data_IF_365160845566
#
_entry.id   IF_365160845566
#
_cell.length_a   1.000
_cell.length_b   1.000
_cell.length_c   1.000
_cell.angle_alpha   90.00
_cell.angle_beta   90.00
_cell.angle_gamma   90.00
#
_symmetry.space_group_name_H-M   'P 1'
#
loop_
_entity.id
_entity.type
_entity.pdbx_description
1 polymer ?
#
# COMPACT_ATOMS: atom_id res chain seq x y z
N UNK A 1 11.90 -0.98 -11.00
CA UNK A 1 12.15 -2.19 -10.29
C UNK A 1 13.29 -2.44 -9.04
N UNK A 2 12.89 -3.44 -8.43
CA UNK A 2 13.42 -3.52 -7.02
C UNK A 2 14.22 -4.61 -7.78
N UNK A 3 15.67 -4.78 -7.71
CA UNK A 3 16.46 -5.91 -8.05
C UNK A 3 17.54 -5.99 -6.83
N UNK A 4 17.06 -7.32 -6.22
CA UNK A 4 17.98 -7.59 -4.92
C UNK A 4 18.09 -6.12 -3.91
N UNK A 5 19.23 -5.99 -4.17
CA UNK A 5 19.78 -4.65 -2.96
C UNK A 5 19.67 -3.21 -3.60
N UNK A 6 19.35 -3.73 -5.20
CA UNK A 6 19.41 -2.27 -5.98
C UNK A 6 17.87 -1.85 -6.37
N UNK A 7 17.67 -0.26 -6.80
CA UNK A 7 16.39 0.31 -7.38
C UNK A 7 17.38 0.36 -9.21
N UNK A 8 16.07 -0.10 -10.23
CA UNK A 8 16.86 0.00 -11.65
C UNK A 8 15.71 0.88 -11.94
N UNK A 9 15.94 1.69 -12.88
CA UNK A 9 15.34 2.91 -13.49
C UNK A 9 15.05 2.36 -15.41
N UNK A 10 14.29 2.02 -16.12
CA UNK A 10 14.15 2.24 -17.42
C UNK A 10 13.15 2.87 -17.99
N UNK A 11 13.51 3.02 -19.07
CA UNK A 11 12.80 3.96 -20.00
C UNK A 11 11.40 2.97 -20.63
N UNK A 12 10.62 3.86 -21.33
CA UNK A 12 9.74 2.89 -21.94
C UNK A 12 10.08 2.20 -22.97
N UNK A 13 11.28 2.27 -23.52
CA UNK A 13 12.12 0.96 -24.33
C UNK A 13 12.48 -0.03 -23.93
N UNK A 14 13.03 -0.05 -22.49
CA UNK A 14 13.24 -1.22 -21.77
C UNK A 14 14.69 -0.68 -21.30
N UNK A 15 15.27 0.28 -21.95
CA UNK A 15 16.83 0.38 -21.98
C UNK A 15 16.50 0.79 -20.35
N UNK A 16 17.82 0.43 -19.85
CA UNK A 16 18.10 1.01 -18.29
C UNK A 16 18.80 2.64 -18.50
N UNK A 17 18.27 3.13 -17.81
CA UNK A 17 18.40 4.66 -17.37
C UNK A 17 19.92 5.15 -15.84
N UNK A 18 19.44 4.67 -15.20
CA UNK A 18 20.08 4.67 -13.91
C UNK A 18 20.02 3.39 -12.93
N UNK A 19 20.77 2.79 -12.29
CA UNK A 19 20.25 2.00 -10.95
C UNK A 19 21.16 3.03 -9.59
N UNK A 20 20.25 2.48 -8.74
CA UNK A 20 20.88 3.04 -7.26
C UNK A 20 22.91 2.38 -7.01
N UNK A 21 23.08 2.53 -6.22
CA UNK A 21 24.49 1.75 -4.88
C UNK A 21 23.41 0.62 -3.97
N UNK A 22 23.96 0.03 -3.96
CA UNK A 22 23.64 -1.55 -3.39
C UNK A 22 22.68 -0.60 -1.65
N UNK A 23 21.93 -1.00 -1.47
CA UNK A 23 20.86 -0.65 -0.24
C UNK A 23 21.35 -1.34 0.83
N UNK A 24 21.13 -0.99 2.01
CA UNK A 24 21.32 -1.83 3.32
C UNK A 24 21.07 -3.26 3.79
N UNK A 25 20.19 -3.49 3.05
CA UNK A 25 19.57 -5.20 2.28
C UNK A 25 18.58 -5.05 1.08
N UNK A 26 18.35 -6.22 1.09
CA UNK A 26 16.98 -6.31 -0.24
C UNK A 26 15.79 -5.29 0.10
N UNK A 27 15.48 -4.21 -1.21
CA UNK A 27 14.57 -3.45 -1.04
C UNK A 27 13.24 -4.55 -1.36
N UNK A 28 12.53 -4.18 -0.25
CA UNK A 28 11.51 -4.81 0.06
C UNK A 28 9.97 -4.37 -0.96
N UNK A 29 10.22 -2.53 -1.02
CA UNK A 29 8.88 -1.85 -1.92
C UNK A 29 9.54 -0.81 -2.70
N UNK A 30 8.53 -0.62 -3.84
CA UNK A 30 9.01 0.81 -4.22
C UNK A 30 7.59 1.28 -4.52
N UNK A 31 7.88 2.91 -4.56
CA UNK A 31 6.74 3.46 -4.97
C UNK A 31 7.05 4.56 -5.38
N UNK A 32 5.70 5.26 -6.26
CA UNK A 32 5.93 6.88 -6.93
C UNK A 32 5.93 7.65 -5.48
N UNK A 33 6.39 8.69 -5.31
CA UNK A 33 6.41 9.78 -4.55
C UNK A 33 5.56 10.70 -4.88
N UNK A 34 5.93 11.20 -6.41
CA UNK A 34 5.41 11.91 -7.66
C UNK A 34 6.13 11.96 -8.79
N UNK A 35 5.60 12.55 -10.30
CA UNK A 35 6.31 12.32 -11.00
C UNK A 35 7.84 12.07 -11.10
N UNK A 36 8.25 13.02 -10.74
CA UNK A 36 9.94 12.76 -10.54
C UNK A 36 10.81 12.49 -9.25
N UNK A 37 9.51 11.81 -8.33
CA UNK A 37 10.42 11.30 -7.28
C UNK A 37 9.90 9.58 -6.80
N UNK A 38 11.05 8.87 -6.67
CA UNK A 38 10.40 7.49 -6.17
C UNK A 38 11.21 7.18 -4.99
N UNK A 39 10.26 5.89 -3.74
CA UNK A 39 11.19 5.76 -2.88
C UNK A 39 11.05 4.31 -3.09
N UNK A 40 12.33 3.95 -2.23
CA UNK A 40 12.68 2.61 -1.97
C UNK A 40 12.07 2.12 -0.43
N UNK A 41 11.62 1.12 -0.53
CA UNK A 41 12.05 0.94 1.01
C UNK A 41 12.80 -0.56 1.47
N UNK A 42 13.59 -0.76 2.60
CA UNK A 42 14.53 -1.75 2.87
C UNK A 42 14.72 -2.13 4.58
N UNK A 43 15.82 -2.95 5.09
CA UNK A 43 16.33 -2.95 6.70
C UNK A 43 16.61 -1.88 7.03
N UNK A 44 15.34 -0.88 7.53
CA UNK A 44 16.33 0.14 8.57
C UNK A 44 15.63 1.75 7.87
N UNK A 45 15.50 1.45 6.81
CA UNK A 45 14.72 2.84 6.10
C UNK A 45 14.05 3.06 4.71
N UNK A 46 13.34 4.35 4.27
CA UNK A 46 12.86 4.45 2.93
C UNK A 46 13.73 5.57 2.52
N UNK A 47 13.90 5.10 1.46
CA UNK A 47 15.27 6.28 0.61
C UNK A 47 14.65 7.00 -0.35
N UNK A 48 14.42 8.34 -0.72
CA UNK A 48 13.48 8.81 -2.08
C UNK A 48 15.10 8.88 -3.03
N UNK A 49 14.77 9.01 -4.43
CA UNK A 49 15.36 9.00 -5.52
C UNK A 49 14.59 10.10 -6.68
N UNK A 50 15.89 10.76 -7.07
CA UNK A 50 14.92 11.87 -8.35
C UNK A 50 15.08 10.66 -9.70
N UNK A 51 13.73 10.68 -10.43
CA UNK A 51 13.42 9.62 -11.71
C UNK A 51 14.15 9.69 -12.63
N UNK A 52 15.10 10.96 -12.58
CA UNK A 52 15.56 11.59 -13.98
C UNK A 52 17.16 10.87 -14.09
N UNK A 53 17.56 10.96 -12.64
CA UNK A 53 19.31 10.68 -12.71
C UNK A 53 19.95 9.47 -11.66
N UNK A 54 18.79 9.45 -10.37
CA UNK A 54 18.73 8.66 -9.08
C UNK A 54 19.61 9.22 -8.32
N UNK A 55 19.53 10.97 -7.90
CA UNK A 55 19.98 11.31 -7.07
C UNK A 55 19.15 10.59 -5.87
N UNK A 56 20.27 10.62 -4.59
CA UNK A 56 19.61 9.80 -3.62
C UNK A 56 19.28 11.40 -2.83
N UNK A 57 17.58 11.70 -2.83
CA UNK A 57 17.30 12.81 -1.84
C UNK A 57 17.40 12.20 -0.24
N UNK A 58 15.70 12.35 0.37
CA UNK A 58 15.55 12.21 1.58
C UNK A 58 15.73 10.47 1.86
N UNK A 59 16.56 10.73 3.35
CA UNK A 59 16.24 9.14 4.12
C UNK A 59 15.09 9.06 5.19
N UNK A 60 14.29 8.12 5.21
CA UNK A 60 13.61 8.16 6.87
C UNK A 60 13.73 6.72 7.26
N UNK A 61 14.53 7.18 8.83
CA UNK A 61 15.00 5.94 9.14
C UNK A 61 14.19 5.08 10.03
N UNK A 62 14.23 3.98 10.42
CA UNK A 62 13.08 2.93 11.25
C UNK A 62 14.07 1.98 11.66
N UNK A 63 14.16 1.40 13.23
CA UNK A 63 14.43 0.14 13.44
C UNK A 63 14.13 -1.03 13.39
N UNK A 64 13.59 -1.15 12.51
CA UNK A 64 12.74 -2.55 11.74
C UNK A 64 12.89 -2.84 10.33
N UNK A 65 13.05 -4.28 9.87
CA UNK A 65 12.50 -4.85 8.73
C UNK A 65 11.25 -4.37 7.78
N UNK A 66 11.19 -3.33 7.26
CA UNK A 66 9.94 -3.02 6.55
C UNK A 66 9.37 -3.89 5.25
N UNK A 67 8.58 -4.79 5.10
CA UNK A 67 7.81 -5.45 4.50
C UNK A 67 7.00 -5.15 3.42
N UNK A 68 6.47 -3.47 3.36
CA UNK A 68 5.64 -3.36 2.44
C UNK A 68 5.53 -2.08 2.74
N UNK A 69 5.12 -0.60 1.53
CA UNK A 69 5.49 0.62 1.85
C UNK A 69 4.29 1.04 1.07
N UNK A 70 3.31 2.71 1.06
CA UNK A 70 2.81 3.14 0.54
C UNK A 70 3.01 4.43 0.92
N UNK A 71 2.55 5.22 -0.40
CA UNK A 71 2.35 6.73 0.49
C UNK A 71 1.39 7.37 -0.06
N UNK A 72 1.15 8.46 0.88
CA UNK A 72 -0.15 9.71 0.56
C UNK A 72 -0.47 9.94 -1.19
N UNK A 73 -1.71 10.33 -1.54
CA UNK A 73 -1.31 10.83 -2.94
C UNK A 73 -0.45 12.19 -3.35
N UNK A 74 -0.48 13.37 -1.84
CA UNK A 74 0.54 14.50 -2.06
C UNK A 74 1.95 13.75 -1.88
N UNK A 75 2.34 12.44 -1.34
CA UNK A 75 3.31 12.28 -1.03
C UNK A 75 3.93 12.43 0.50
N UNK A 76 3.55 12.89 1.47
CA UNK A 76 3.77 13.51 2.62
C UNK A 76 3.40 12.74 3.48
N UNK A 77 2.73 11.56 3.32
CA UNK A 77 2.75 10.51 4.51
C UNK A 77 3.40 9.61 4.01
N UNK A 78 4.53 8.47 4.30
CA UNK A 78 4.70 6.96 3.85
C UNK A 78 4.39 6.52 4.92
N UNK A 79 3.81 5.26 4.61
CA UNK A 79 3.45 4.23 5.62
C UNK A 79 4.32 2.73 5.27
N UNK A 80 4.41 2.65 5.98
CA UNK A 80 5.35 1.46 6.20
C UNK A 80 4.80 -0.26 7.18
N UNK A 81 4.73 -1.31 6.37
CA UNK A 81 4.21 -2.67 7.19
C UNK A 81 5.72 -2.74 7.47
N UNK A 82 5.86 -3.04 9.05
CA UNK A 82 7.05 -4.02 9.56
C UNK A 82 6.63 -5.31 10.13
N UNK A 83 8.25 -5.85 10.11
CA UNK A 83 8.09 -7.64 10.29
C UNK A 83 7.77 -8.01 11.48
N UNK A 84 7.04 -7.28 12.35
CA UNK A 84 7.01 -6.79 13.95
C UNK A 84 5.41 -7.00 13.94
N UNK A 85 4.75 -7.04 12.90
CA UNK A 85 3.17 -6.45 13.26
C UNK A 85 2.80 -5.25 13.14
N UNK A 86 3.71 -4.00 12.95
CA UNK A 86 3.25 -3.16 12.94
C UNK A 86 3.63 -2.35 12.02
N UNK A 87 2.53 -0.89 11.68
CA UNK A 87 2.79 -0.32 10.18
C UNK A 87 3.54 0.95 10.94
N UNK A 88 4.34 1.55 10.54
CA UNK A 88 5.15 2.77 10.99
C UNK A 88 4.93 4.15 9.76
N UNK A 89 4.75 4.96 10.26
CA UNK A 89 4.89 6.24 8.84
C UNK A 89 5.32 7.59 9.91
N UNK A 90 5.81 8.05 8.51
CA UNK A 90 6.34 9.75 8.44
C UNK A 90 5.81 10.26 7.95
N UNK A 91 5.54 11.47 8.68
CA UNK A 91 5.02 13.18 8.00
C UNK A 91 6.59 13.33 7.18
N UNK A 92 6.69 13.77 6.22
CA UNK A 92 7.93 14.02 5.31
C UNK A 92 7.70 15.43 5.59
N UNK A 93 7.11 16.32 5.50
CA UNK A 93 7.16 17.97 6.13
C UNK A 93 7.18 18.15 7.33
N UNK A 94 7.11 17.67 8.11
CA UNK A 94 7.20 17.99 9.89
C UNK A 94 8.72 17.17 10.36
N UNK A 95 9.03 16.12 9.69
CA UNK A 95 10.14 14.96 9.97
C UNK A 95 9.55 13.81 11.47
N UNK A 96 8.04 14.32 11.53
CA UNK A 96 7.44 13.24 12.41
C UNK A 96 7.25 12.40 12.20
N UNK A 97 7.42 10.89 13.28
CA UNK A 97 6.98 9.93 12.91
C UNK A 97 6.52 9.01 13.62
N UNK A 98 5.48 8.17 13.71
CA UNK A 98 4.33 7.52 15.16
C UNK A 98 4.63 5.73 14.46
N UNK A 99 3.44 5.22 15.23
CA UNK A 99 3.54 3.93 14.79
C UNK A 99 1.96 3.40 15.11
N UNK A 100 1.39 2.44 14.41
CA UNK A 100 0.04 1.47 14.71
C UNK A 100 0.33 0.06 15.07
N UNK A 101 0.29 -0.27 16.14
CA UNK A 101 0.27 -1.70 16.61
C UNK A 101 -1.14 -2.03 16.97
N UNK A 102 -1.08 -3.73 17.65
CA UNK A 102 -1.71 -4.43 17.41
C UNK A 102 -1.89 -5.40 16.42
N UNK A 103 -1.40 -5.28 15.56
CA UNK A 103 -2.36 -6.20 14.02
C UNK A 103 -1.16 -7.72 14.93
N UNK A 104 -2.57 -8.73 14.20
CA UNK A 104 -2.61 -10.15 14.54
C UNK A 104 -1.85 -11.05 13.53
N UNK A 105 -0.90 -9.73 12.34
CA UNK A 105 -0.30 -10.46 11.30
C UNK A 105 0.75 -9.14 10.52
N UNK A 106 1.67 -9.68 9.88
CA UNK A 106 2.64 -8.75 9.28
C UNK A 106 1.61 -7.68 8.25
N UNK A 107 1.39 -6.26 8.35
CA UNK A 107 0.89 -5.64 7.52
C UNK A 107 1.06 -5.67 6.46
N UNK A 108 0.90 -6.48 5.39
CA UNK A 108 1.97 -6.52 3.55
C UNK A 108 0.97 -6.16 3.07
N UNK A 109 -0.35 -5.73 2.81
CA UNK A 109 -0.87 -5.17 1.88
C UNK A 109 -1.62 -3.55 2.91
N UNK A 110 -1.18 -2.44 1.92
CA UNK A 110 -1.14 -0.94 2.24
C UNK A 110 -2.17 -0.62 1.42
N UNK A 111 -3.10 0.47 1.59
CA UNK A 111 -3.85 1.57 0.34
C UNK A 111 -4.19 2.30 1.17
N UNK A 112 -3.53 3.95 0.62
CA UNK A 112 -4.31 4.95 1.09
C UNK A 112 -5.59 5.37 -0.28
N UNK A 113 -6.34 5.68 0.45
CA UNK A 113 -7.68 6.79 -0.20
C UNK A 113 -7.37 7.98 -1.34
N UNK A 114 -8.00 8.15 -2.28
CA UNK A 114 -7.49 9.15 -3.30
C UNK A 114 -7.32 10.70 -2.46
N UNK A 115 -7.76 10.71 -1.46
CA UNK A 115 -7.61 11.90 0.01
C UNK A 115 -6.27 12.47 0.59
N UNK A 116 -5.77 10.60 0.61
CA UNK A 116 -5.01 10.66 1.59
C UNK A 116 -4.98 10.62 3.10
N UNK A 117 -6.67 10.23 3.63
CA UNK A 117 -7.44 10.75 4.49
C UNK A 117 -7.65 9.70 5.35
N UNK A 118 -7.55 8.33 4.38
CA UNK A 118 -7.87 7.19 4.95
C UNK A 118 -6.50 6.07 4.36
N UNK A 119 -5.95 4.98 5.58
CA UNK A 119 -5.19 4.11 4.90
C UNK A 119 -5.99 2.49 5.14
N UNK A 120 -5.98 1.75 4.74
CA UNK A 120 -6.63 0.72 4.74
C UNK A 120 -5.23 -0.48 4.78
N UNK A 121 -4.75 -1.07 5.51
CA UNK A 121 -3.75 -2.29 5.89
C UNK A 121 -4.32 -3.52 6.11
N UNK A 122 -3.87 -4.39 5.58
CA UNK A 122 -4.58 -6.03 5.43
C UNK A 122 -2.78 -6.84 5.47
N UNK A 123 -2.95 -7.54 6.00
CA UNK A 123 -2.04 -9.15 6.20
C UNK A 123 -2.55 -10.04 7.08
N UNK A 124 -3.96 -9.96 7.95
CA UNK A 124 -4.52 -10.82 8.35
C UNK A 124 -5.51 -11.10 7.88
N UNK A 125 -7.10 -11.39 8.90
CA UNK A 125 -8.14 -12.11 8.03
C UNK A 125 -9.04 -10.99 7.62
N UNK A 126 -9.01 -9.79 8.79
CA UNK A 126 -9.46 -8.29 8.36
C UNK A 126 -8.72 -7.58 8.07
N UNK A 127 -9.51 -6.45 7.67
CA UNK A 127 -8.89 -5.20 6.83
C UNK A 127 -8.94 -3.67 7.71
N UNK A 128 -7.60 -3.51 8.52
CA UNK A 128 -8.07 -2.30 9.61
C UNK A 128 -7.54 -0.93 8.54
N UNK A 129 -9.10 0.07 9.42
CA UNK A 129 -8.50 1.11 8.17
C UNK A 129 -8.89 2.08 8.95
N UNK A 130 -7.64 3.11 9.26
CA UNK A 130 -6.98 4.48 10.06
C UNK A 130 -7.60 5.59 9.24
N UNK A 131 -8.19 6.25 10.17
CA UNK A 131 -8.62 8.09 9.40
C UNK A 131 -6.95 8.84 9.62
N UNK A 132 -6.39 9.32 9.21
CA UNK A 132 -6.07 10.75 9.14
C UNK A 132 -5.97 11.63 9.02
N UNK A 133 -7.42 12.24 9.41
CA UNK A 133 -8.28 12.97 9.30
C UNK A 133 -8.47 13.85 10.79
N UNK A 134 -7.87 15.38 10.47
CA UNK A 134 -7.99 15.83 11.44
C UNK A 134 -6.20 15.77 12.75
N UNK A 135 -5.24 15.43 12.26
CA UNK A 135 -4.22 15.30 12.80
C UNK A 135 -3.29 14.20 12.83
N UNK A 136 -4.84 12.88 12.28
CA UNK A 136 -3.82 11.74 12.23
C UNK A 136 -4.35 10.61 12.80
N UNK A 137 -3.71 8.99 13.30
CA UNK A 137 -4.32 8.06 13.78
C UNK A 137 -4.32 7.65 15.32
N UNK A 138 -3.19 8.91 15.55
CA UNK A 138 -2.88 9.17 17.43
C UNK A 138 -4.17 9.32 18.23
N UNK A 139 -4.21 8.29 18.95
CA UNK A 139 -5.08 8.17 19.73
C UNK A 139 -6.76 7.87 19.39
N UNK A 140 -6.56 7.53 18.23
CA UNK A 140 -8.00 7.00 17.11
C UNK A 140 -7.89 5.37 17.63
N UNK A 141 -9.70 4.67 17.29
CA UNK A 141 -9.68 3.78 16.98
C UNK A 141 -9.48 3.38 15.74
N UNK A 142 -9.59 2.28 14.88
CA UNK A 142 -9.26 2.45 13.21
C UNK A 142 -10.56 1.66 13.21
N UNK A 143 -11.00 1.36 11.72
CA UNK A 143 -12.24 0.96 11.45
C UNK A 143 -11.46 -0.81 11.62
N UNK A 144 -12.56 -1.66 11.36
CA UNK A 144 -12.09 -2.86 11.17
C UNK A 144 -13.13 -3.67 10.15
N UNK A 145 -12.74 -4.47 9.08
CA UNK A 145 -13.78 -4.96 8.20
C UNK A 145 -13.64 -6.55 7.99
N UNK A 146 -14.71 -7.25 8.43
CA UNK A 146 -14.19 -8.67 8.77
C UNK A 146 -15.12 -9.19 7.43
N UNK A 147 -14.68 -10.01 6.73
CA UNK A 147 -15.39 -10.70 5.61
C UNK A 147 -14.59 -12.05 4.77
N UNK A 148 -13.16 -11.67 4.72
CA UNK A 148 -12.71 -12.62 4.51
C UNK A 148 -11.65 -13.81 5.34
N UNK A 149 -11.66 -14.77 4.83
CA UNK A 149 -11.63 -16.09 5.96
C UNK A 149 -9.81 -16.89 6.01
N UNK A 150 -9.45 -15.98 5.20
CA UNK A 150 -8.11 -16.03 5.36
C UNK A 150 -7.09 -14.88 5.05
N UNK A 151 -5.74 -14.57 5.59
CA UNK A 151 -4.78 -13.21 5.15
C UNK A 151 -5.41 -12.90 3.70
N UNK A 152 -5.55 -11.02 3.65
CA UNK A 152 -5.91 -10.41 2.91
C UNK A 152 -4.44 -10.17 2.61
N UNK A 153 -4.30 -9.95 1.28
CA UNK A 153 -2.95 -10.08 0.19
C UNK A 153 -2.95 -9.06 -0.32
N UNK A 154 -4.22 -8.00 -0.74
CA UNK A 154 -4.21 -7.15 -1.86
C UNK A 154 -4.97 -5.78 -1.69
N UNK A 155 -5.24 -4.66 -1.46
CA UNK A 155 -6.12 -3.86 -1.51
C UNK A 155 -5.98 -2.51 -1.96
N UNK A 156 -7.03 -2.20 -2.57
CA UNK A 156 -7.04 -1.06 -3.49
C UNK A 156 -8.21 0.08 -3.27
N UNK A 157 -8.07 0.83 -3.34
CA UNK A 157 -8.75 2.28 -3.47
C UNK A 157 -9.78 2.80 -4.50
N UNK A 158 -10.61 2.94 -4.79
CA UNK A 158 -11.45 4.19 -6.21
C UNK A 158 -10.50 5.51 -5.67
N UNK A 159 -9.87 5.46 -6.69
CA UNK A 159 -9.42 7.02 -7.16
C UNK A 159 -10.31 8.50 -6.62
N UNK A 160 -11.50 8.33 -6.84
CA UNK A 160 -12.47 9.67 -6.72
C UNK A 160 -13.07 9.31 -5.70
N UNK A 161 -13.86 7.70 -5.41
CA UNK A 161 -14.76 7.66 -4.81
C UNK A 161 -14.60 7.31 -3.30
N UNK A 162 -15.50 6.63 -2.40
CA UNK A 162 -15.03 6.13 -0.86
C UNK A 162 -15.23 4.86 -1.17
N UNK A 163 -14.89 3.58 -2.08
CA UNK A 163 -14.89 2.07 -2.17
C UNK A 163 -13.50 1.73 -2.29
N UNK A 164 -13.42 0.99 -0.99
CA UNK A 164 -12.19 -0.16 -0.91
C UNK A 164 -12.50 -1.25 -1.83
N UNK A 165 -11.63 -2.03 -3.03
CA UNK A 165 -11.78 -3.39 -2.53
C UNK A 165 -10.72 -3.91 -2.09
N UNK A 166 -10.53 -5.42 -1.58
CA UNK A 166 -9.65 -6.24 -0.73
C UNK A 166 -9.50 -7.41 -1.09
N UNK A 167 -8.90 -8.00 -1.61
CA UNK A 167 -8.56 -9.33 -2.19
C UNK A 167 -7.42 -10.35 -1.12
N UNK A 168 -7.97 -11.58 -1.13
CA UNK A 168 -7.61 -12.54 0.40
C UNK A 168 -6.91 -13.82 -0.61
N UNK A 169 -6.37 -14.62 0.20
CA UNK A 169 -5.94 -15.84 -0.23
C UNK A 169 -6.52 -16.82 -0.24
N UNK A 170 -8.33 -16.63 0.32
CA UNK A 170 -9.22 -17.25 0.21
C UNK A 170 -9.61 -17.06 -1.14
N UNK A 171 -9.24 -16.43 -1.91
CA UNK A 171 -9.85 -15.87 -2.99
C UNK A 171 -10.85 -15.36 -3.09
N UNK A 172 -11.43 -14.59 -2.22
CA UNK A 172 -12.61 -13.61 -1.58
C UNK A 172 -12.04 -12.51 -2.26
N UNK A 173 -12.77 -11.45 -3.06
CA UNK A 173 -12.91 -10.25 -3.44
C UNK A 173 -13.96 -9.29 -2.58
N UNK A 174 -13.84 -8.39 -1.98
CA UNK A 174 -14.78 -7.38 -1.27
C UNK A 174 -14.57 -6.29 -1.49
N UNK A 175 -15.94 -5.43 -2.04
CA UNK A 175 -15.92 -3.85 -2.12
C UNK A 175 -16.95 -3.31 -0.86
N UNK A 176 -16.41 -2.65 -0.33
CA UNK A 176 -16.36 -2.07 1.07
C UNK A 176 -16.95 -0.78 0.57
N UNK A 177 -18.11 -0.08 1.10
CA UNK A 177 -18.43 1.29 0.77
C UNK A 177 -17.63 1.93 2.60
N UNK A 178 -16.66 3.02 1.84
CA UNK A 178 -16.35 3.15 3.54
C UNK A 178 -16.66 5.11 3.52
N UNK A 179 -16.40 5.55 5.15
CA UNK A 179 -16.91 6.49 5.64
C UNK A 179 -15.46 7.30 6.13
N UNK A 180 -15.20 8.03 6.35
CA UNK A 180 -14.56 9.23 6.49
C UNK A 180 -13.41 8.80 7.87
N UNK A 181 -14.60 8.23 8.80
CA UNK A 181 -13.77 7.76 9.99
C UNK A 181 -13.41 6.57 10.35
N UNK A 182 -12.74 6.03 8.58
CA UNK A 182 -12.58 4.35 8.77
C UNK A 182 -13.34 3.45 8.67
N UNK A 183 -14.79 3.51 9.50
CA UNK A 183 -15.72 3.02 9.62
C UNK A 183 -16.18 2.41 7.87
N UNK A 184 -16.75 1.19 7.55
CA UNK A 184 -17.22 1.07 6.71
C UNK A 184 -17.87 -0.67 6.11
N UNK A 185 -18.60 -1.08 5.67
CA UNK A 185 -19.50 -2.05 5.42
C UNK A 185 -19.40 -2.64 4.12
N UNK A 186 -19.73 -4.05 3.71
CA UNK A 186 -19.14 -4.61 2.48
C UNK A 186 -20.78 -4.16 1.46
N UNK A 187 -20.35 -3.96 0.21
CA UNK A 187 -21.45 -3.43 -0.73
C UNK A 187 -21.23 -4.59 -1.59
N UNK A 188 -20.40 -5.37 -2.31
CA UNK A 188 -20.49 -6.17 -2.90
C UNK A 188 -19.34 -7.60 -2.69
N UNK A 189 -18.93 -8.37 -2.96
CA UNK A 189 -18.29 -9.92 -3.08
C UNK A 189 -18.15 -10.52 -3.80
N UNK A 190 -17.19 -11.24 -4.45
CA UNK A 190 -16.81 -11.87 -5.61
C UNK A 190 -15.78 -13.42 -5.11
N UNK A 191 -15.75 -14.30 -5.52
CA UNK A 191 -15.17 -15.42 -5.31
C UNK A 191 -13.81 -15.47 -6.87
N UNK A 192 -12.64 -15.69 -6.89
CA UNK A 192 -11.68 -16.56 -7.68
C UNK A 192 -11.07 -17.42 -7.22
N UNK A 193 -10.65 -18.25 -8.08
CA UNK A 193 -10.25 -19.71 -8.12
C UNK A 193 -8.90 -19.62 -7.49
N UNK A 194 -7.99 -18.62 -7.61
CA UNK A 194 -6.97 -18.53 -6.91
C UNK A 194 -6.16 -17.51 -5.86
N UNK A 195 -5.45 -17.32 -5.51
CA UNK A 195 -4.74 -16.78 -4.43
C UNK A 195 -4.80 -14.97 -4.74
N UNK A 196 -5.32 -13.84 -4.49
CA UNK A 196 -5.13 -12.60 -4.81
C UNK A 196 -3.81 -12.05 -4.84
N UNK A 197 -3.41 -11.85 -6.03
CA UNK A 197 -2.16 -10.94 -5.92
C UNK A 197 -2.18 -9.34 -6.16
N UNK A 198 -3.42 -8.77 -6.55
CA UNK A 198 -3.56 -7.43 -7.00
C UNK A 198 -4.56 -6.96 -7.17
N UNK A 199 -5.13 -5.96 -6.77
CA UNK A 199 -6.52 -5.55 -7.17
C UNK A 199 -6.05 -3.82 -7.98
N UNK A 200 -7.05 -3.24 -9.27
CA UNK A 200 -6.94 -2.37 -9.62
C UNK A 200 -8.32 -1.55 -9.71
N UNK A 201 -8.50 -0.72 -9.90
CA UNK A 201 -9.56 -0.21 -10.46
C UNK A 201 -9.49 0.83 -11.56
N UNK A 202 -10.72 0.68 -12.51
CA UNK A 202 -10.43 1.66 -13.69
C UNK A 202 -10.53 2.93 -13.14
N UNK A 203 -9.72 4.14 -13.23
CA UNK A 203 -9.59 4.95 -12.50
C UNK A 203 -11.00 5.93 -12.94
N UNK A 204 -11.96 5.33 -13.44
CA UNK A 204 -13.24 6.39 -13.44
C UNK A 204 -14.56 5.48 -12.72
N UNK A 205 -14.10 4.82 -11.75
CA UNK A 205 -14.59 3.50 -10.81
C UNK A 205 -15.71 2.75 -11.23
N UNK A 206 -15.84 2.27 -12.73
CA UNK A 206 -16.55 1.58 -13.06
C UNK A 206 -16.48 -0.13 -13.21
N UNK A 207 -15.26 -0.16 -12.76
CA UNK A 207 -14.22 -1.82 -13.54
C UNK A 207 -13.60 -1.90 -11.98
N UNK A 208 -13.44 -2.99 -11.86
CA UNK A 208 -12.46 -3.69 -10.77
C UNK A 208 -12.08 -4.94 -11.54
N UNK A 209 -10.84 -4.69 -11.59
CA UNK A 209 -9.63 -5.54 -12.00
C UNK A 209 -9.05 -6.88 -10.79
N UNK A 210 -8.98 -7.97 -11.15
CA UNK A 210 -8.39 -9.02 -10.26
C UNK A 210 -6.95 -9.54 -10.86
N UNK A 211 -5.66 -10.11 -10.27
CA UNK A 211 -5.25 -10.58 -10.59
C UNK A 211 -4.83 -11.80 -9.64
N UNK A 212 -4.44 -13.00 -9.80
CA UNK A 212 -4.52 -14.11 -8.84
C UNK A 212 -2.87 -14.62 -9.46
N UNK A 213 -2.28 -15.51 -8.07
CA UNK A 213 -1.16 -16.28 -8.55
C UNK A 213 -0.76 -16.96 -9.98
N UNK A 214 -1.81 -17.49 -10.29
CA UNK A 214 -1.96 -18.33 -11.65
C UNK A 214 -2.24 -17.75 -12.99
N UNK A 215 -1.72 -16.64 -12.72
CA UNK A 215 -2.33 -15.19 -13.62
C UNK A 215 -3.12 -15.55 -14.31
N UNK A 216 -3.61 -15.52 -13.57
CA UNK A 216 -5.80 -15.38 -14.05
C UNK A 216 -5.94 -13.85 -13.79
N UNK A 217 -6.53 -13.33 -15.10
CA UNK A 217 -7.44 -11.55 -14.92
C UNK A 217 -8.49 -11.99 -14.92
N UNK A 218 -9.55 -11.18 -13.87
CA UNK A 218 -10.96 -10.95 -13.43
C UNK A 218 -11.17 -9.71 -13.58
N UNK A 219 -12.53 -9.39 -14.22
CA UNK A 219 -12.84 -7.67 -14.42
C UNK A 219 -14.21 -7.95 -14.16
N UNK A 220 -14.60 -7.24 -13.05
CA UNK A 220 -16.05 -6.95 -12.98
C UNK A 220 -16.66 -5.31 -13.24
N UNK A 221 -17.71 -5.38 -13.93
CA UNK A 221 -18.19 -4.24 -14.06
C UNK A 221 -18.75 -3.72 -12.54
N UNK A 222 -18.73 -2.31 -12.11
CA UNK A 222 -19.10 -1.95 -10.68
C UNK A 222 -20.72 -0.91 -11.32
N UNK A 223 -21.73 -1.15 -10.80
CA UNK A 223 -22.87 -0.88 -11.08
C UNK A 223 -23.21 0.21 -9.86
#
# INVERSE_FOLDING_TARGET
>A
VACGRQVRAYNPKGEEVWHSEDHASTVSAVAWASADELATACYGQVTFFGASHGERGQTLEWKGSLVSMVLSPDGDIVACGSQDNTVHFWRRSTGEDSMMSGYPGKPSALAFDGSGTLLATGGAESVTVWSFHEGGPEGTRPGVLELHVKPVSTLAFERRGMHLASGGRDGGVVVWSMKKDGQGGAVGAALVTGVLSELYWRPDGQALAALDGDAGVTVWRIQ
#
